data_IF_818828515181
#
_entry.id   IF_818828515181
#
_cell.length_a   1.000
_cell.length_b   1.000
_cell.length_c   1.000
_cell.angle_alpha   90.00
_cell.angle_beta   90.00
_cell.angle_gamma   90.00
#
_symmetry.space_group_name_H-M   'P 1'
#
loop_
_entity.id
_entity.type
_entity.pdbx_description
1 polymer ?
#
# COMPACT_ATOMS: atom_id res chain seq x y z
N UNK A 1 7.71 -25.06 17.67
CA UNK A 1 6.43 -24.24 17.51
C UNK A 1 6.62 -22.76 17.40
N UNK A 2 8.38 -22.41 16.94
CA UNK A 2 9.10 -21.61 17.65
C UNK A 2 9.62 -20.73 16.43
N UNK A 3 10.62 -21.13 15.64
CA UNK A 3 11.14 -20.16 14.33
C UNK A 3 10.61 -19.84 13.54
N UNK A 4 9.32 -19.87 13.34
CA UNK A 4 8.12 -19.30 12.67
C UNK A 4 7.82 -17.32 12.60
N UNK A 5 7.42 -17.80 14.37
CA UNK A 5 7.25 -16.73 15.42
C UNK A 5 8.33 -16.01 15.66
N UNK A 6 9.72 -16.08 15.77
CA UNK A 6 11.22 -15.68 16.33
C UNK A 6 11.34 -14.99 15.16
N UNK A 7 11.08 -15.75 13.83
CA UNK A 7 11.42 -14.54 12.60
C UNK A 7 10.30 -13.66 12.63
N UNK A 8 9.07 -13.86 12.61
CA UNK A 8 7.94 -13.04 12.70
C UNK A 8 8.12 -11.73 13.89
N UNK A 9 8.90 -11.77 14.81
CA UNK A 9 9.11 -10.96 16.25
C UNK A 9 10.76 -10.66 15.21
N UNK A 10 11.45 -10.85 15.01
CA UNK A 10 12.37 -9.94 14.18
C UNK A 10 12.00 -9.83 12.91
N UNK A 11 10.81 -9.70 12.37
CA UNK A 11 10.85 -8.96 11.11
C UNK A 11 9.94 -7.92 11.93
N UNK A 12 9.06 -7.81 12.81
CA UNK A 12 8.43 -7.10 13.59
C UNK A 12 9.08 -5.88 14.40
N UNK A 13 10.00 -6.48 15.12
CA UNK A 13 11.50 -4.92 15.44
C UNK A 13 12.39 -5.00 14.57
N UNK A 14 12.22 -4.53 13.19
CA UNK A 14 12.87 -4.47 11.90
C UNK A 14 12.33 -3.36 11.34
N UNK A 15 13.16 -2.37 10.80
CA UNK A 15 12.90 -0.95 10.04
C UNK A 15 11.67 -1.51 8.70
N UNK A 16 11.61 -2.96 8.81
CA UNK A 16 10.79 -3.52 7.40
C UNK A 16 9.36 -2.96 7.48
N UNK A 17 8.73 -2.84 8.71
CA UNK A 17 7.42 -2.44 8.81
C UNK A 17 7.06 -1.23 8.07
N UNK A 18 8.41 -0.04 8.47
CA UNK A 18 8.32 1.16 8.14
C UNK A 18 8.39 1.09 6.47
N UNK A 19 9.59 0.37 5.57
CA UNK A 19 10.02 0.29 4.62
C UNK A 19 9.08 -0.71 3.67
N UNK A 20 8.21 -1.21 4.30
CA UNK A 20 6.88 -1.64 3.26
C UNK A 20 5.81 -0.90 3.45
N UNK A 21 5.90 -0.17 4.49
CA UNK A 21 4.35 0.99 4.77
C UNK A 21 4.84 2.21 3.62
N UNK A 22 6.17 2.32 3.30
CA UNK A 22 6.74 3.77 2.13
C UNK A 22 6.68 2.62 1.19
N UNK A 23 7.00 1.12 0.54
CA UNK A 23 6.89 0.92 -0.72
C UNK A 23 5.07 1.18 -1.19
N UNK A 24 4.48 0.73 -0.67
CA UNK A 24 3.51 0.54 -0.65
C UNK A 24 2.74 1.83 -0.81
N UNK A 25 3.19 3.39 -0.29
CA UNK A 25 2.79 4.48 -0.32
C UNK A 25 3.15 5.16 -1.70
N UNK A 26 4.27 4.44 -2.15
CA UNK A 26 5.35 5.14 -3.08
C UNK A 26 4.72 4.38 -4.31
N UNK A 27 3.96 2.88 -4.62
CA UNK A 27 3.16 2.33 -5.33
C UNK A 27 2.43 2.91 -5.40
N UNK A 28 1.08 3.30 -4.50
CA UNK A 28 -0.12 4.05 -4.49
C UNK A 28 0.40 4.96 -5.11
N UNK A 29 1.11 6.32 -4.87
CA UNK A 29 1.31 7.50 -5.40
C UNK A 29 1.57 7.02 -6.97
N UNK A 30 2.50 6.66 -7.20
CA UNK A 30 2.56 5.97 -8.97
C UNK A 30 1.46 5.30 -9.51
N UNK A 31 0.84 4.44 -8.96
CA UNK A 31 -0.70 4.12 -9.56
C UNK A 31 -1.85 5.39 -9.71
N UNK A 32 -1.88 6.14 -8.64
CA UNK A 32 -2.79 7.59 -8.88
C UNK A 32 -1.92 8.42 -10.07
N UNK A 33 -0.52 8.57 -10.51
CA UNK A 33 -0.45 9.23 -11.29
C UNK A 33 -0.11 8.82 -12.62
N UNK A 34 -0.62 7.55 -12.97
CA UNK A 34 -0.04 6.55 -13.80
C UNK A 34 -1.75 6.50 -14.50
N UNK A 35 -2.97 6.41 -13.28
CA UNK A 35 -4.19 6.48 -13.71
C UNK A 35 -4.62 7.90 -14.59
N UNK A 36 -4.05 9.00 -13.72
CA UNK A 36 -4.38 10.49 -14.24
C UNK A 36 -3.39 10.67 -15.16
N UNK A 37 -2.63 10.12 -15.79
CA UNK A 37 -1.65 10.36 -16.91
C UNK A 37 -2.50 9.30 -17.94
N UNK A 38 -2.87 8.44 -17.64
CA UNK A 38 -3.49 7.36 -18.70
C UNK A 38 -4.76 8.50 -19.53
N UNK A 39 -5.61 8.97 -17.95
CA UNK A 39 -6.55 9.25 -18.54
C UNK A 39 -6.64 10.53 -19.65
N UNK A 40 -5.75 11.45 -19.29
CA UNK A 40 -5.08 12.45 -19.85
C UNK A 40 -4.53 12.53 -21.39
N UNK A 41 -3.84 11.50 -21.56
CA UNK A 41 -2.66 11.30 -22.85
C UNK A 41 -3.27 10.53 -23.82
N UNK A 42 -4.20 9.01 -23.35
CA UNK A 42 -4.56 8.23 -24.23
C UNK A 42 -5.69 7.86 -24.11
N UNK A 43 -6.25 7.26 -25.24
CA UNK A 43 -7.84 6.87 -25.42
C UNK A 43 -8.44 5.79 -24.33
N UNK A 44 -7.77 5.31 -23.62
CA UNK A 44 -8.36 4.16 -22.69
C UNK A 44 -9.55 4.56 -21.83
N UNK A 45 -10.31 3.70 -21.70
CA UNK A 45 -11.69 3.82 -21.85
C UNK A 45 -11.89 4.25 -19.87
N UNK A 46 -12.35 5.01 -19.50
CA UNK A 46 -12.81 5.93 -18.02
C UNK A 46 -12.39 4.97 -16.99
N UNK A 47 -13.06 3.24 -17.11
CA UNK A 47 -13.27 2.53 -15.98
C UNK A 47 -11.39 2.27 -15.65
N UNK A 48 -10.50 1.82 -16.43
CA UNK A 48 -9.23 1.76 -16.36
C UNK A 48 -8.43 2.82 -15.51
N UNK A 49 -8.09 4.09 -15.97
CA UNK A 49 -7.75 5.03 -14.98
C UNK A 49 -8.25 5.10 -13.49
N UNK A 50 -9.81 5.53 -13.43
CA UNK A 50 -10.42 5.07 -12.22
C UNK A 50 -10.25 4.36 -11.37
N UNK A 51 -9.85 3.14 -11.80
CA UNK A 51 -9.49 1.71 -11.22
C UNK A 51 -8.07 1.81 -10.40
N UNK A 52 -7.24 2.44 -11.27
CA UNK A 52 -5.93 2.84 -10.94
C UNK A 52 -5.59 3.54 -9.73
N UNK A 53 -6.47 4.85 -9.81
CA UNK A 53 -6.60 5.92 -8.42
C UNK A 53 -7.13 5.77 -7.51
N UNK A 54 -8.11 4.27 -7.91
CA UNK A 54 -8.89 3.67 -6.76
C UNK A 54 -7.87 2.79 -5.80
N UNK A 55 -7.43 2.06 -6.86
CA UNK A 55 -6.13 1.19 -6.05
C UNK A 55 -4.87 2.45 -5.40
N UNK A 56 -4.38 2.81 -6.20
CA UNK A 56 -3.89 3.65 -5.85
C UNK A 56 -4.22 4.39 -4.04
N UNK A 57 -5.43 4.82 -3.99
CA UNK A 57 -5.91 5.60 -2.37
C UNK A 57 -5.84 4.42 -1.59
N UNK A 58 -6.10 3.02 -2.17
CA UNK A 58 -6.32 1.95 -0.98
C UNK A 58 -4.96 1.50 -0.60
N UNK A 59 -3.77 1.54 -1.88
CA UNK A 59 -2.33 0.70 -1.10
C UNK A 59 -1.87 2.12 -0.33
N UNK A 60 -2.34 3.15 -0.33
CA UNK A 60 -2.03 4.49 0.65
C UNK A 60 -2.52 4.34 1.95
N UNK A 61 -4.37 4.20 1.92
CA UNK A 61 -4.70 4.30 2.97
C UNK A 61 -4.60 2.86 3.94
N UNK A 62 -4.67 1.36 3.54
CA UNK A 62 -4.51 0.23 3.85
C UNK A 62 -3.03 0.01 4.96
N UNK A 63 -1.86 0.07 4.41
CA UNK A 63 -1.35 -0.29 6.09
C UNK A 63 -1.01 0.91 7.26
N UNK A 64 -1.58 1.88 7.08
CA UNK A 64 -1.74 3.44 8.14
C UNK A 64 -3.62 2.30 8.85
N UNK A 65 -4.38 2.11 8.22
CA UNK A 65 -5.62 1.38 9.10
C UNK A 65 -5.12 -0.05 9.90
N UNK A 66 -4.40 -0.95 9.09
CA UNK A 66 -4.03 -2.22 9.42
C UNK A 66 -3.22 -1.63 10.98
N UNK A 67 -2.15 -0.44 10.78
CA UNK A 67 -1.01 0.05 12.17
C UNK A 67 -2.49 0.42 13.41
N UNK A 68 -3.20 1.27 12.52
CA UNK A 68 -3.85 2.04 13.79
C UNK A 68 -4.93 0.85 14.52
N UNK A 69 -5.20 -0.31 13.49
CA UNK A 69 -5.93 -1.40 14.26
C UNK A 69 -4.95 -2.45 15.20
N UNK A 70 -3.98 -2.45 14.63
CA UNK A 70 -3.12 -3.51 15.25
C UNK A 70 -2.98 -2.62 17.13
N UNK A 71 -2.59 -1.31 16.78
CA UNK A 71 -2.49 -0.87 17.94
C UNK A 71 -3.71 -0.69 19.14
N UNK A 72 -4.86 -0.38 18.54
CA UNK A 72 -5.56 -0.50 19.22
C UNK A 72 -6.37 -1.92 20.06
N UNK A 73 -6.02 -3.03 18.92
CA UNK A 73 -5.96 -4.46 18.99
C UNK A 73 -5.23 -5.19 20.67
N UNK A 74 -4.05 -4.19 20.45
CA UNK A 74 -3.04 -4.43 21.93
C UNK A 74 -2.84 -6.09 22.57
#
# INVERSE_FOLDING_TARGET
MDELLDVLDLLADSELEGLVTWVFRVLGVLAILAGIGIWLFTEIALLVPLFLVAVGFLLIAVPGLLLEVAELAG
#
